data_IF_558111145967
#
_entry.id   IF_558111145967
#
_cell.length_a   1.000
_cell.length_b   1.000
_cell.length_c   1.000
_cell.angle_alpha   90.00
_cell.angle_beta   90.00
_cell.angle_gamma   90.00
#
_symmetry.space_group_name_H-M   'P 1'
#
loop_
_entity.id
_entity.type
_entity.pdbx_description
1 polymer ?
#
# COMPACT_ATOMS: atom_id res chain seq x y z
N UNK A 1 -3.75 19.90 12.01
CA UNK A 1 -3.88 18.33 11.78
C UNK A 1 -3.34 17.56 13.10
N UNK A 2 -3.72 16.54 13.57
CA UNK A 2 -2.75 15.60 13.90
C UNK A 2 -2.89 14.28 13.15
N UNK A 3 -1.75 13.13 13.80
CA UNK A 3 -2.14 11.59 13.26
C UNK A 3 -2.51 11.10 14.45
N UNK A 4 -3.39 10.63 13.79
CA UNK A 4 -4.41 9.19 14.36
C UNK A 4 -3.92 7.99 14.11
N UNK A 5 -3.44 7.28 15.31
CA UNK A 5 -3.18 5.38 14.76
C UNK A 5 -4.11 4.73 14.93
N UNK A 6 -5.18 4.02 14.26
CA UNK A 6 -6.31 2.77 14.21
C UNK A 6 -5.05 1.19 14.17
N UNK A 7 -5.30 0.68 15.36
CA UNK A 7 -4.63 -0.26 15.72
C UNK A 7 -5.01 -1.36 15.10
N UNK A 8 -6.52 -1.59 14.63
CA UNK A 8 -7.49 -2.80 14.36
C UNK A 8 -8.29 -1.96 13.25
N UNK A 9 -8.76 -2.97 12.25
CA UNK A 9 -10.01 -3.01 11.42
C UNK A 9 -10.77 -2.41 12.44
N UNK A 10 -11.60 -1.94 12.04
CA UNK A 10 -13.17 -1.91 12.47
C UNK A 10 -14.42 -2.17 11.55
N UNK A 11 -15.23 -3.07 11.78
CA UNK A 11 -15.85 -3.58 11.16
C UNK A 11 -17.13 -2.55 11.52
N UNK A 12 -18.06 -2.12 10.20
CA UNK A 12 -19.09 -1.71 10.67
C UNK A 12 -19.94 -1.76 9.62
N UNK A 13 -21.42 -1.50 9.97
CA UNK A 13 -22.66 -1.81 9.13
C UNK A 13 -23.63 -0.55 8.79
N UNK A 14 -24.26 -0.72 7.58
CA UNK A 14 -25.35 0.63 7.69
C UNK A 14 -25.59 0.27 6.28
N UNK A 15 -26.15 1.76 5.85
CA UNK A 15 -26.67 1.92 4.45
C UNK A 15 -25.98 3.08 3.72
N UNK A 16 -26.02 2.89 2.50
CA UNK A 16 -25.75 4.06 1.55
C UNK A 16 -27.09 5.02 1.78
N UNK A 17 -26.70 6.07 2.19
CA UNK A 17 -27.59 7.40 2.13
C UNK A 17 -28.16 7.79 0.77
N UNK A 18 -29.49 7.68 0.84
CA UNK A 18 -30.35 7.99 -0.55
C UNK A 18 -29.56 9.75 -1.45
N UNK A 19 -29.60 10.74 -0.79
CA UNK A 19 -29.30 11.69 -1.13
C UNK A 19 -28.30 12.46 -0.10
N UNK A 20 -27.47 13.18 0.00
CA UNK A 20 -26.39 13.62 0.54
C UNK A 20 -26.64 15.47 0.21
N UNK A 21 -26.51 15.96 1.39
CA UNK A 21 -26.63 16.02 2.44
C UNK A 21 -27.87 15.51 3.02
N UNK A 22 -29.04 15.20 2.50
CA UNK A 22 -30.41 15.16 3.03
C UNK A 22 -30.92 13.87 3.33
N UNK A 23 -30.87 13.80 4.15
CA UNK A 23 -31.27 11.95 4.59
C UNK A 23 -30.07 11.53 5.54
N UNK A 24 -28.95 12.50 5.80
CA UNK A 24 -27.96 11.66 7.06
C UNK A 24 -28.49 11.46 8.20
N UNK A 25 -28.93 12.18 8.99
CA UNK A 25 -29.70 12.49 10.55
C UNK A 25 -30.92 11.38 10.27
N UNK A 26 -31.95 10.91 9.29
CA UNK A 26 -33.00 10.26 8.89
C UNK A 26 -32.00 8.62 8.94
N UNK A 27 -30.97 8.36 8.50
CA UNK A 27 -30.45 7.10 8.09
C UNK A 27 -29.49 6.67 10.03
N UNK A 28 -29.06 7.91 10.58
CA UNK A 28 -28.32 7.25 11.88
C UNK A 28 -29.83 7.01 12.82
N UNK A 29 -31.08 8.28 12.74
CA UNK A 29 -31.87 7.73 13.80
C UNK A 29 -32.72 6.36 13.28
N UNK A 30 -32.47 5.69 12.37
CA UNK A 30 -33.01 4.77 11.59
C UNK A 30 -32.28 3.47 12.38
N UNK A 31 -30.92 3.61 12.68
CA UNK A 31 -29.95 2.55 13.06
C UNK A 31 -29.91 2.54 14.93
N UNK A 32 -30.44 4.28 15.76
CA UNK A 32 -30.34 4.34 16.49
C UNK A 32 -31.26 3.66 17.13
N UNK A 33 -32.50 3.51 16.64
CA UNK A 33 -33.81 3.18 17.00
C UNK A 33 -34.21 1.71 16.70
N UNK A 34 -33.48 0.89 15.83
CA UNK A 34 -33.19 -0.36 15.43
C UNK A 34 -32.22 -1.14 16.11
N UNK A 35 -31.10 -0.63 16.64
CA UNK A 35 -29.70 -1.78 16.96
C UNK A 35 -29.73 -1.82 18.63
N UNK A 36 -29.72 -2.68 19.05
CA UNK A 36 -29.55 -2.58 20.98
C UNK A 36 -28.56 -1.72 20.96
N UNK A 37 -28.35 -0.89 22.14
CA UNK A 37 -27.96 0.02 22.83
C UNK A 37 -27.88 1.40 22.25
N UNK A 38 -28.46 1.70 21.19
CA UNK A 38 -29.02 3.29 21.17
C UNK A 38 -27.86 4.32 20.83
N UNK A 39 -27.23 5.22 22.18
CA UNK A 39 -26.63 5.80 21.82
C UNK A 39 -25.31 5.57 22.20
N UNK A 40 -25.45 4.21 23.28
CA UNK A 40 -23.98 3.87 23.70
C UNK A 40 -23.34 3.27 22.89
N UNK A 41 -23.79 2.87 21.39
CA UNK A 41 -22.65 2.40 20.59
C UNK A 41 -21.93 3.41 19.67
N UNK A 42 -20.69 2.90 19.47
CA UNK A 42 -19.99 4.12 18.15
C UNK A 42 -20.74 3.71 17.03
N UNK A 43 -20.83 5.66 16.12
CA UNK A 43 -21.89 5.21 14.62
C UNK A 43 -20.58 5.80 14.01
N UNK A 44 -20.58 5.91 13.00
CA UNK A 44 -19.34 5.98 11.40
C UNK A 44 -20.29 6.92 10.77
N UNK A 45 -19.49 7.80 9.96
CA UNK A 45 -20.13 8.14 8.72
C UNK A 45 -18.64 7.98 7.51
N UNK A 46 -19.09 7.72 6.66
CA UNK A 46 -18.07 7.20 5.71
C UNK A 46 -18.70 7.66 4.38
N UNK A 47 -17.80 8.43 4.00
CA UNK A 47 -17.91 9.08 2.58
C UNK A 47 -16.77 9.42 1.49
N UNK A 48 -17.30 8.97 0.44
CA UNK A 48 -16.39 8.88 -0.96
C UNK A 48 -16.60 9.99 -2.01
N UNK A 49 -15.95 10.81 -2.15
CA UNK A 49 -15.64 11.88 -3.11
C UNK A 49 -15.67 10.99 -4.67
N UNK A 50 -16.56 11.12 -5.40
CA UNK A 50 -16.22 11.03 -7.11
C UNK A 50 -16.67 12.05 -7.55
N UNK A 51 -15.80 12.78 -8.73
CA UNK A 51 -15.34 14.20 -8.99
C UNK A 51 -16.72 14.89 -7.72
N UNK A 52 -18.10 15.90 -7.93
CA UNK A 52 -18.96 16.44 -7.32
C UNK A 52 -19.88 15.65 -6.42
N UNK A 53 -19.73 14.48 -7.10
CA UNK A 53 -20.64 13.94 -5.77
C UNK A 53 -20.30 12.71 -4.82
N UNK A 54 -21.09 13.07 -3.35
CA UNK A 54 -20.49 11.88 -2.24
C UNK A 54 -21.52 10.75 -2.20
N UNK A 55 -20.90 9.83 -2.23
CA UNK A 55 -21.29 9.09 -1.69
C UNK A 55 -21.08 8.55 -0.28
N UNK A 56 -22.60 8.64 0.48
CA UNK A 56 -22.36 8.81 2.18
C UNK A 56 -23.20 7.30 2.93
N UNK A 57 -22.50 6.97 3.76
CA UNK A 57 -22.79 5.53 4.49
C UNK A 57 -23.12 6.28 5.89
N UNK A 58 -23.92 5.80 6.37
CA UNK A 58 -24.33 5.96 7.94
C UNK A 58 -24.07 4.56 8.37
N UNK A 59 -23.51 4.62 9.32
CA UNK A 59 -22.85 3.16 9.83
C UNK A 59 -22.98 2.73 11.39
N UNK A 60 -22.68 1.78 12.13
CA UNK A 60 -22.51 1.67 13.45
C UNK A 60 -21.68 0.67 13.55
N UNK A 61 -20.96 0.55 14.86
CA UNK A 61 -19.91 -0.07 14.81
C UNK A 61 -20.77 -1.98 15.07
N UNK A 62 -19.69 -2.67 14.89
CA UNK A 62 -20.34 -4.35 15.20
C UNK A 62 -19.97 -4.72 16.17
N UNK A 63 -20.42 -5.08 16.89
CA UNK A 63 -20.37 -5.75 18.39
C UNK A 63 -20.62 -6.82 18.32
N UNK A 64 -20.94 -8.05 17.46
CA UNK A 64 -21.16 -9.65 17.52
C UNK A 64 -20.91 -9.69 15.96
N UNK A 65 -19.70 -10.54 15.42
CA UNK A 65 -19.41 -11.23 14.12
C UNK A 65 -20.68 -11.39 13.58
N UNK A 66 -21.38 -11.15 12.45
CA UNK A 66 -22.44 -11.52 11.44
C UNK A 66 -23.81 -10.76 12.12
N UNK A 67 -24.08 -9.61 12.97
CA UNK A 67 -24.82 -8.85 13.71
C UNK A 67 -25.68 -7.86 11.57
N UNK A 68 -24.74 -7.40 10.79
CA UNK A 68 -24.66 -6.79 10.03
C UNK A 68 -26.33 -7.39 9.25
N UNK A 69 -26.12 -8.98 8.88
CA UNK A 69 -26.84 -9.52 8.60
C UNK A 69 -28.63 -10.04 9.13
N UNK A 70 -28.00 -10.11 10.50
CA UNK A 70 -29.44 -10.37 11.22
C UNK A 70 -30.27 -9.22 11.04
N UNK A 71 -29.62 -7.56 10.90
CA UNK A 71 -30.35 -6.93 10.41
C UNK A 71 -30.29 -6.03 9.03
N UNK A 72 -30.14 -6.42 8.38
CA UNK A 72 -30.29 -6.92 6.65
C UNK A 72 -29.23 -5.44 6.22
N UNK A 73 -28.15 -5.31 6.94
CA UNK A 73 -27.86 -4.38 6.45
C UNK A 73 -25.99 -4.76 5.64
N UNK A 74 -25.60 -3.58 4.55
CA UNK A 74 -24.43 -4.23 4.11
C UNK A 74 -22.97 -3.81 5.23
N UNK A 75 -22.20 -4.52 5.16
CA UNK A 75 -20.67 -4.58 5.97
C UNK A 75 -19.83 -3.64 5.00
N UNK A 76 -19.11 -2.87 6.14
CA UNK A 76 -17.81 -2.13 5.34
C UNK A 76 -16.85 -2.29 6.92
N UNK A 77 -15.52 -1.96 6.06
CA UNK A 77 -14.52 -1.65 7.11
C UNK A 77 -13.76 -0.93 6.86
N UNK A 78 -13.25 -0.49 8.27
CA UNK A 78 -12.43 0.87 8.33
C UNK A 78 -10.95 0.32 8.71
N UNK A 79 -10.04 0.54 7.66
CA UNK A 79 -9.24 -0.19 7.61
C UNK A 79 -7.91 0.44 8.92
N UNK A 80 -6.97 -0.61 9.72
CA UNK A 80 -6.32 -0.28 10.56
C UNK A 80 -4.87 0.99 9.77
N UNK A 81 -4.44 1.59 10.52
CA UNK A 81 -3.52 2.44 9.65
C UNK A 81 -3.36 3.72 10.23
N UNK A 82 -2.89 4.68 9.68
CA UNK A 82 -2.52 6.06 9.70
C UNK A 82 -3.56 7.09 9.53
N UNK A 83 -3.93 8.19 9.87
CA UNK A 83 -5.20 9.17 9.20
C UNK A 83 -4.36 10.14 10.01
N UNK A 84 -4.66 11.29 9.06
CA UNK A 84 -4.89 13.02 9.49
C UNK A 84 -5.96 13.06 10.31
N UNK A 85 -6.15 13.68 11.23
CA UNK A 85 -7.14 14.12 11.96
C UNK A 85 -7.50 15.53 12.69
N UNK A 86 -8.88 15.93 12.75
CA UNK A 86 -9.40 16.96 13.49
C UNK A 86 -10.60 16.41 14.01
N UNK A 87 -10.53 16.92 15.23
CA UNK A 87 -11.17 16.57 16.39
C UNK A 87 -12.12 17.96 16.46
N UNK A 88 -13.74 17.35 16.12
CA UNK A 88 -14.58 19.09 16.20
C UNK A 88 -15.69 18.74 17.48
N UNK A 89 -15.36 19.80 18.44
CA UNK A 89 -15.70 19.86 19.76
C UNK A 89 -17.15 20.48 19.21
N UNK A 90 -18.05 20.02 20.14
CA UNK A 90 -19.68 20.13 19.62
C UNK A 90 -19.82 20.44 18.41
N UNK A 91 -19.84 19.74 17.87
CA UNK A 91 -19.95 18.85 16.46
C UNK A 91 -21.69 19.34 15.91
N UNK A 92 -22.67 18.46 16.97
CA UNK A 92 -24.01 18.47 16.71
C UNK A 92 -24.31 20.29 16.31
N UNK A 93 -23.60 21.02 17.11
CA UNK A 93 -24.47 22.60 16.73
C UNK A 93 -23.65 23.16 15.20
N UNK A 94 -22.03 22.52 14.95
CA UNK A 94 -21.38 22.94 13.95
C UNK A 94 -21.35 21.71 12.92
N UNK A 95 -22.66 21.35 12.40
CA UNK A 95 -22.88 20.32 11.02
C UNK A 95 -21.90 21.06 9.96
N UNK A 96 -22.43 22.60 10.03
CA UNK A 96 -22.24 23.22 8.88
C UNK A 96 -20.63 23.39 8.46
N UNK A 97 -19.62 22.86 8.84
CA UNK A 97 -18.26 23.49 9.05
C UNK A 97 -17.40 21.83 8.78
N UNK A 98 -18.19 20.60 8.84
CA UNK A 98 -17.54 19.32 8.66
C UNK A 98 -17.03 19.43 6.91
N UNK A 99 -17.42 19.89 6.11
CA UNK A 99 -17.13 19.96 4.95
C UNK A 99 -15.69 20.41 4.57
N UNK A 100 -15.73 22.03 5.26
CA UNK A 100 -14.41 22.50 5.56
C UNK A 100 -13.59 22.16 5.92
N UNK A 101 -13.75 21.24 7.33
CA UNK A 101 -12.33 20.63 7.94
C UNK A 101 -11.98 19.50 6.90
N UNK A 102 -12.91 18.29 6.54
CA UNK A 102 -12.20 17.73 5.19
C UNK A 102 -12.05 18.16 4.05
N UNK A 103 -12.54 19.26 3.91
CA UNK A 103 -11.56 20.22 2.99
C UNK A 103 -10.22 20.41 3.33
N UNK A 104 -10.12 21.20 4.31
CA UNK A 104 -8.53 21.45 5.17
C UNK A 104 -8.24 20.02 5.17
N UNK A 105 -8.44 18.77 5.22
CA UNK A 105 -7.27 17.70 5.50
C UNK A 105 -6.87 17.19 4.33
N UNK A 106 -7.76 17.62 3.05
CA UNK A 106 -7.67 17.12 1.82
C UNK A 106 -6.57 17.99 0.41
N UNK A 107 -6.72 19.23 1.90
CA UNK A 107 -5.43 19.77 1.07
C UNK A 107 -4.16 19.29 1.66
N UNK A 108 -3.67 18.64 2.44
CA UNK A 108 -2.53 18.07 3.07
C UNK A 108 -1.79 16.91 1.55
N UNK A 109 -0.53 17.06 1.23
CA UNK A 109 -0.58 16.69 0.63
C UNK A 109 -0.17 14.74 0.70
N UNK A 110 -0.54 14.62 2.04
CA UNK A 110 -0.10 13.01 2.73
C UNK A 110 -1.63 12.73 2.61
N UNK A 111 -2.65 12.93 2.44
CA UNK A 111 -4.48 12.66 2.73
C UNK A 111 -4.56 11.69 1.50
N UNK A 112 -4.95 10.58 1.79
CA UNK A 112 -5.28 9.51 1.01
C UNK A 112 -6.90 9.83 0.05
N UNK A 113 -7.30 10.25 -1.03
CA UNK A 113 -8.16 10.65 -1.56
C UNK A 113 -8.82 9.06 -1.96
N UNK A 114 -8.11 7.62 -1.87
CA UNK A 114 -8.71 6.27 -2.58
C UNK A 114 -9.23 5.65 -1.94
N UNK A 115 -9.47 6.18 -0.63
CA UNK A 115 -10.13 6.04 0.64
C UNK A 115 -11.37 6.50 1.43
N UNK A 116 -12.01 6.37 2.20
CA UNK A 116 -13.53 7.16 2.77
C UNK A 116 -12.60 8.16 3.42
N UNK A 117 -13.53 9.27 3.48
CA UNK A 117 -13.30 9.82 4.92
C UNK A 117 -14.04 9.31 5.16
N UNK A 118 -13.73 9.69 7.16
CA UNK A 118 -14.55 9.03 8.05
C UNK A 118 -14.62 9.76 9.31
N UNK A 119 -16.22 9.80 9.88
CA UNK A 119 -16.63 10.33 10.56
C UNK A 119 -16.75 9.59 11.83
N UNK A 120 -16.16 9.78 13.03
CA UNK A 120 -16.25 9.18 14.72
C UNK A 120 -17.16 9.70 14.83
N UNK A 121 -18.15 10.09 15.71
CA UNK A 121 -19.37 10.14 16.28
C UNK A 121 -18.75 9.82 17.85
N UNK A 122 -17.76 10.12 18.52
CA UNK A 122 -17.27 9.28 19.73
C UNK A 122 -18.25 10.02 21.21
N UNK A 123 -19.02 11.27 20.64
CA UNK A 123 -20.47 11.48 21.84
C UNK A 123 -20.96 12.72 21.22
N UNK A 124 -22.46 13.12 21.99
CA UNK A 124 -22.87 14.18 22.01
C UNK A 124 -21.79 15.51 21.75
N UNK A 125 -21.13 15.59 21.77
CA UNK A 125 -19.92 16.72 22.13
C UNK A 125 -18.77 16.72 20.59
N UNK A 126 -18.13 15.32 20.82
CA UNK A 126 -17.19 15.47 20.33
C UNK A 126 -17.40 14.29 18.95
N UNK A 127 -16.79 14.99 17.93
CA UNK A 127 -16.65 14.06 16.59
C UNK A 127 -15.19 14.49 16.12
N UNK A 128 -14.67 12.70 16.02
CA UNK A 128 -13.19 12.76 14.96
C UNK A 128 -13.27 12.84 13.57
N UNK A 129 -12.82 13.66 12.37
CA UNK A 129 -12.89 13.46 11.29
C UNK A 129 -11.31 13.04 11.00
N UNK A 130 -11.22 11.93 10.23
CA UNK A 130 -10.25 11.11 9.37
C UNK A 130 -10.12 10.78 8.18
N UNK A 131 -8.64 11.57 7.58
CA UNK A 131 -8.54 10.66 6.32
C UNK A 131 -7.36 9.71 6.25
N UNK A 132 -7.61 9.36 5.08
CA UNK A 132 -6.18 7.83 5.49
C UNK A 132 -5.04 8.67 4.97
N UNK A 133 -4.09 7.93 6.01
CA UNK A 133 -2.55 8.96 5.11
C UNK A 133 -2.53 7.69 3.47
N UNK A 134 -1.87 8.71 2.77
CA UNK A 134 -1.65 7.95 1.31
C UNK A 134 -0.47 6.75 1.60
N UNK A 135 -0.76 5.46 1.42
CA UNK A 135 0.76 4.63 1.55
C UNK A 135 1.04 4.72 0.12
N UNK A 136 2.50 4.95 0.04
CA UNK A 136 3.37 4.49 -0.87
C UNK A 136 4.80 3.84 -0.70
N UNK A 137 5.51 3.33 -1.70
CA UNK A 137 6.41 2.59 -1.31
C UNK A 137 7.54 3.00 -0.49
N UNK A 138 7.63 4.23 -0.36
CA UNK A 138 8.61 5.22 0.07
C UNK A 138 8.30 4.98 1.71
N UNK A 139 7.21 4.84 2.14
CA UNK A 139 6.83 5.05 3.45
C UNK A 139 6.71 3.85 4.04
N UNK A 140 7.40 2.26 3.64
CA UNK A 140 7.35 0.89 4.01
C UNK A 140 8.65 1.25 5.05
N UNK A 141 8.78 0.40 5.79
CA UNK A 141 9.91 0.04 6.95
C UNK A 141 11.01 -0.41 6.04
N UNK A 142 12.14 -0.23 6.59
CA UNK A 142 13.52 -0.19 5.66
C UNK A 142 13.76 -0.01 3.78
N UNK A 143 12.14 0.67 3.84
CA UNK A 143 12.65 1.32 2.15
C UNK A 143 13.70 1.79 1.95
N UNK A 144 14.04 3.31 2.67
CA UNK A 144 15.10 3.64 2.29
C UNK A 144 16.13 3.27 2.89
N UNK A 145 16.99 2.62 4.01
CA UNK A 145 17.64 1.60 3.86
C UNK A 145 18.24 0.62 2.86
N UNK A 146 17.15 -0.10 2.53
CA UNK A 146 17.31 -1.06 1.10
C UNK A 146 17.79 -0.17 0.37
N UNK A 147 16.98 0.69 -0.61
CA UNK A 147 17.42 1.47 -1.77
C UNK A 147 18.85 2.23 -1.37
N UNK A 148 18.90 3.03 -0.41
CA UNK A 148 20.52 3.21 -0.07
C UNK A 148 21.35 2.28 -0.42
N UNK A 149 21.27 0.61 0.44
CA UNK A 149 22.54 -0.40 0.34
C UNK A 149 22.56 -0.70 -1.38
N UNK A 150 21.01 -0.78 -1.90
CA UNK A 150 21.30 -0.94 -3.37
C UNK A 150 22.19 -0.13 -3.96
N UNK A 151 22.58 1.05 -4.15
CA UNK A 151 22.96 1.92 -4.68
C UNK A 151 24.33 1.93 -4.16
N UNK A 152 24.62 1.64 -2.91
CA UNK A 152 26.20 1.81 -2.60
C UNK A 152 26.64 0.37 -3.15
N UNK A 153 25.69 -0.52 -2.93
CA UNK A 153 26.22 -1.89 -3.84
C UNK A 153 26.80 -1.68 -4.90
N UNK A 154 26.04 -0.94 -5.73
CA UNK A 154 26.34 -0.77 -7.51
C UNK A 154 27.41 0.15 -7.61
N UNK A 155 27.38 1.33 -6.40
CA UNK A 155 28.48 1.60 -6.60
C UNK A 155 30.34 1.49 -6.43
N UNK A 156 30.20 0.62 -5.51
CA UNK A 156 31.47 -0.40 -5.29
C UNK A 156 31.78 -1.66 -6.25
N UNK A 157 31.08 -1.67 -7.56
CA UNK A 157 31.21 -1.94 -8.60
C UNK A 157 31.72 -1.07 -9.92
N UNK A 158 33.09 -1.51 -10.07
CA UNK A 158 33.17 -0.77 -11.00
C UNK A 158 32.80 -0.92 -12.66
N UNK A 159 33.09 0.12 -13.43
CA UNK A 159 32.41 0.08 -14.92
C UNK A 159 33.19 -1.33 -15.58
N UNK A 160 34.18 -1.67 -15.23
CA UNK A 160 35.26 -2.97 -16.01
C UNK A 160 34.65 -3.99 -15.66
N UNK A 161 33.72 -4.09 -14.25
CA UNK A 161 33.37 -5.09 -13.98
C UNK A 161 31.91 -5.35 -13.71
N UNK A 162 31.58 -4.25 -13.93
CA UNK A 162 29.67 -4.54 -13.84
C UNK A 162 29.04 -5.81 -15.21
N UNK A 163 29.99 -5.74 -16.19
CA UNK A 163 29.43 -6.61 -17.47
C UNK A 163 29.82 -8.30 -17.00
N UNK A 164 30.88 -8.11 -15.77
CA UNK A 164 31.99 -9.32 -15.86
C UNK A 164 30.76 -10.52 -14.91
N UNK A 165 30.89 -11.61 -15.72
CA UNK A 165 30.23 -12.51 -15.05
C UNK A 165 30.71 -13.86 -14.06
N UNK A 166 30.44 -13.83 -13.02
CA UNK A 166 31.48 -14.99 -12.03
C UNK A 166 31.53 -16.21 -12.11
N UNK A 167 30.34 -16.81 -12.94
CA UNK A 167 30.07 -17.96 -13.60
C UNK A 167 29.62 -17.88 -14.71
N UNK A 168 29.51 -19.24 -16.02
CA UNK A 168 29.60 -18.93 -17.27
C UNK A 168 27.81 -18.61 -17.13
N UNK A 169 27.17 -19.16 -17.00
CA UNK A 169 25.58 -19.77 -16.87
C UNK A 169 25.11 -18.56 -15.45
N UNK A 170 25.86 -17.56 -15.11
CA UNK A 170 25.09 -16.65 -13.97
C UNK A 170 24.83 -15.62 -14.63
N UNK A 171 24.40 -14.22 -13.89
CA UNK A 171 24.17 -13.14 -13.89
C UNK A 171 25.34 -12.28 -13.43
N UNK A 172 25.37 -11.50 -14.55
CA UNK A 172 26.57 -10.01 -14.03
C UNK A 172 25.95 -9.52 -12.96
N UNK A 173 26.71 -8.66 -12.33
CA UNK A 173 26.12 -6.83 -11.67
C UNK A 173 24.82 -6.46 -12.74
N UNK A 174 25.45 -5.88 -14.31
CA UNK A 174 24.64 -5.57 -14.73
C UNK A 174 23.09 -5.90 -15.12
N UNK A 175 23.30 -7.19 -15.25
CA UNK A 175 21.67 -8.08 -15.81
C UNK A 175 21.37 -7.94 -14.38
N UNK A 176 21.58 -8.57 -13.23
CA UNK A 176 20.76 -7.84 -11.78
C UNK A 176 20.07 -6.72 -12.00
N UNK A 177 20.94 -5.46 -12.10
CA UNK A 177 20.12 -4.36 -11.97
C UNK A 177 19.81 -4.00 -13.32
N UNK A 178 19.31 -4.27 -14.20
CA UNK A 178 18.80 -4.30 -15.54
C UNK A 178 17.03 -5.44 -14.92
N UNK A 179 17.45 -7.06 -14.64
CA UNK A 179 16.40 -7.13 -13.56
C UNK A 179 15.63 -6.36 -12.96
N UNK A 180 16.26 -6.12 -11.94
CA UNK A 180 15.54 -5.52 -10.88
C UNK A 180 14.45 -4.00 -11.50
N UNK A 181 15.01 -3.40 -12.55
CA UNK A 181 14.34 -2.31 -13.25
C UNK A 181 13.51 -3.17 -13.90
N UNK A 182 12.87 -3.93 -15.15
CA UNK A 182 12.43 -4.68 -15.50
C UNK A 182 11.10 -5.33 -14.50
N UNK A 183 11.44 -5.51 -13.14
CA UNK A 183 10.36 -6.46 -12.22
C UNK A 183 9.78 -4.50 -11.66
N UNK A 184 10.61 -3.74 -11.10
CA UNK A 184 9.68 -2.81 -10.87
C UNK A 184 9.02 -2.23 -11.86
N UNK A 185 9.25 -2.13 -12.96
CA UNK A 185 8.12 -1.28 -14.35
C UNK A 185 6.98 -2.51 -14.00
N UNK A 186 7.39 -3.46 -14.22
CA UNK A 186 6.22 -4.73 -14.45
C UNK A 186 5.53 -4.62 -12.99
N UNK A 187 5.63 -4.56 -12.05
CA UNK A 187 4.56 -4.00 -10.69
C UNK A 187 3.98 -3.04 -10.80
N UNK A 188 4.75 -1.83 -10.88
CA UNK A 188 4.31 -0.23 -11.48
C UNK A 188 2.87 -0.71 -12.61
N UNK A 189 3.10 -1.19 -13.42
CA UNK A 189 2.13 -1.07 -14.14
C UNK A 189 1.17 -2.18 -14.03
N UNK A 190 1.59 -3.45 -13.40
CA UNK A 190 0.46 -4.39 -12.48
C UNK A 190 -0.80 -3.65 -11.57
N UNK A 191 -0.15 -2.60 -10.77
CA UNK A 191 -0.82 -1.55 -9.68
C UNK A 191 -1.83 -0.89 -10.55
N UNK A 192 -1.69 -0.61 -11.84
CA UNK A 192 -2.65 0.20 -12.40
C UNK A 192 -3.78 -0.45 -13.25
N UNK A 193 -3.53 -1.31 -12.91
CA UNK A 193 -5.36 -2.67 -12.96
C UNK A 193 -6.03 -2.12 -12.00
N UNK A 194 -7.46 -2.34 -12.74
CA UNK A 194 -8.60 -2.40 -12.32
C UNK A 194 -8.61 -3.49 -10.46
N UNK A 195 -8.92 -3.17 -9.24
CA UNK A 195 -8.82 -4.06 -8.08
C UNK A 195 -9.77 -4.39 -8.16
N UNK A 196 -9.75 -5.18 -6.99
CA UNK A 196 -11.12 -5.63 -5.68
C UNK A 196 -11.08 -5.56 -4.71
N UNK A 197 -11.85 -5.45 -3.62
CA UNK A 197 -11.68 -5.26 -2.45
C UNK A 197 -11.58 -7.02 -1.77
N UNK A 198 -10.75 -7.60 -1.49
CA UNK A 198 -10.97 -8.84 -0.56
C UNK A 198 -11.51 -8.70 0.97
N UNK A 199 -11.59 -10.35 1.29
CA UNK A 199 -12.70 -10.48 2.98
C UNK A 199 -11.36 -10.65 3.86
N UNK A 200 -10.13 -10.14 3.18
CA UNK A 200 -9.06 -10.38 4.08
C UNK A 200 -8.03 -9.33 4.14
N UNK A 201 -7.03 -9.18 5.20
CA UNK A 201 -6.60 -7.54 5.63
C UNK A 201 -5.64 -7.67 4.10
N UNK A 202 -5.43 -6.21 3.45
CA UNK A 202 -4.41 -6.45 2.58
C UNK A 202 -2.51 -6.72 2.67
N UNK A 203 -2.41 -6.77 4.38
CA UNK A 203 -1.24 -6.84 4.48
C UNK A 203 -0.90 -8.46 4.95
N UNK A 204 -2.25 -9.57 5.04
CA UNK A 204 -2.01 -10.63 5.26
C UNK A 204 -1.09 -11.78 4.54
N UNK A 205 -0.75 -11.56 3.72
CA UNK A 205 0.63 -12.20 3.21
C UNK A 205 1.96 -11.89 3.21
N UNK A 206 2.04 -10.19 3.59
CA UNK A 206 3.52 -9.78 3.64
C UNK A 206 4.66 -10.75 4.41
N UNK A 207 4.49 -11.40 5.58
CA UNK A 207 5.19 -12.47 6.29
C UNK A 207 5.43 -13.76 5.33
N UNK A 208 4.39 -14.25 4.84
CA UNK A 208 4.45 -15.16 3.43
C UNK A 208 5.65 -14.96 2.84
N UNK A 209 5.33 -13.43 1.86
CA UNK A 209 6.63 -12.82 0.91
C UNK A 209 7.63 -12.50 1.79
N UNK A 210 7.93 -11.99 2.72
CA UNK A 210 8.73 -12.09 3.49
C UNK A 210 9.66 -13.21 3.50
N UNK A 211 8.91 -14.21 3.71
CA UNK A 211 9.85 -15.74 4.27
C UNK A 211 10.88 -15.95 2.70
N UNK A 212 9.52 -15.79 1.64
CA UNK A 212 9.92 -16.71 0.55
C UNK A 212 11.21 -16.25 -0.48
N UNK A 213 10.88 -14.72 -0.44
CA UNK A 213 11.97 -13.65 -0.84
C UNK A 213 13.21 -13.50 -0.20
N UNK A 214 13.16 -13.74 1.10
CA UNK A 214 14.79 -13.54 1.98
C UNK A 214 15.25 -15.03 2.39
N UNK A 215 14.68 -16.10 1.84
CA UNK A 215 15.39 -17.30 2.12
C UNK A 215 15.91 -17.35 0.78
N UNK A 216 17.57 -17.11 1.08
CA UNK A 216 18.65 -17.29 -0.29
C UNK A 216 19.12 -18.57 -0.52
N UNK A 217 18.34 -19.46 0.67
CA UNK A 217 18.81 -21.11 -0.49
C UNK A 217 18.05 -21.57 -1.57
N UNK A 218 16.69 -20.92 -1.38
CA UNK A 218 16.04 -21.20 -2.82
C UNK A 218 16.23 -20.48 -4.09
N UNK A 219 16.31 -21.44 -4.60
CA UNK A 219 16.98 -20.43 -6.48
C UNK A 219 14.99 -20.64 -7.11
N UNK A 220 15.32 -19.65 -7.31
CA UNK A 220 13.60 -19.35 -8.30
C UNK A 220 14.41 -18.85 -9.70
N UNK A 221 13.10 -19.37 -10.74
CA UNK A 221 13.39 -18.86 -12.02
C UNK A 221 12.84 -17.87 -12.19
N UNK A 222 13.30 -16.94 -12.72
CA UNK A 222 12.62 -15.47 -13.78
C UNK A 222 12.00 -15.80 -14.76
N UNK A 223 10.72 -15.15 -14.41
CA UNK A 223 9.68 -15.10 -15.82
C UNK A 223 10.23 -14.62 -16.86
N UNK A 224 10.29 -15.29 -18.10
CA UNK A 224 10.71 -14.60 -19.36
C UNK A 224 10.71 -13.18 -19.62
N UNK A 225 9.63 -12.80 -19.28
CA UNK A 225 9.59 -11.11 -19.75
C UNK A 225 10.07 -10.15 -18.63
N UNK A 226 10.89 -10.34 -17.94
CA UNK A 226 11.32 -9.52 -17.01
C UNK A 226 13.18 -10.29 -16.96
N UNK A 227 13.51 -11.08 -17.98
CA UNK A 227 15.01 -11.38 -18.20
C UNK A 227 15.64 -10.48 -18.60
N UNK A 228 16.80 -9.76 -18.15
CA UNK A 228 17.80 -8.84 -18.61
C UNK A 228 18.19 -9.66 -20.04
N UNK A 229 18.91 -8.00 -20.85
CA UNK A 229 19.01 -8.65 -21.89
C UNK A 229 20.61 -9.73 -21.84
N UNK A 230 21.23 -9.68 -23.12
CA UNK A 230 22.67 -9.99 -22.85
C UNK A 230 23.91 -8.93 -22.92
N UNK A 231 23.37 -7.49 -22.68
CA UNK A 231 24.31 -6.64 -22.88
C UNK A 231 25.54 -6.85 -23.70
N UNK A 232 26.65 -5.88 -23.93
CA UNK A 232 26.85 -5.30 -22.81
C UNK A 232 26.11 -3.36 -22.68
N UNK A 233 25.97 -3.68 -21.12
CA UNK A 233 25.24 -2.61 -20.41
C UNK A 233 26.22 -1.25 -20.10
N UNK A 234 25.79 -0.22 -20.10
CA UNK A 234 26.73 1.06 -19.67
C UNK A 234 26.16 1.04 -17.93
N UNK A 235 27.13 1.59 -17.27
CA UNK A 235 26.50 1.40 -15.82
C UNK A 235 25.65 2.62 -15.64
N UNK A 236 25.62 4.06 -16.19
CA UNK A 236 25.01 5.34 -16.12
C UNK A 236 23.47 4.89 -16.56
N UNK A 237 23.25 3.92 -18.24
CA UNK A 237 21.97 3.45 -18.46
C UNK A 237 21.44 2.72 -17.17
N UNK A 238 21.94 1.81 -16.95
CA UNK A 238 21.51 1.10 -15.68
C UNK A 238 21.33 1.90 -14.70
N UNK A 239 21.92 2.71 -13.80
CA UNK A 239 21.34 3.70 -13.12
C UNK A 239 20.24 4.65 -13.20
N UNK A 240 20.12 5.04 -14.12
CA UNK A 240 19.16 6.17 -15.42
C UNK A 240 17.79 4.77 -14.80
N UNK A 241 17.55 3.53 -15.37
CA UNK A 241 16.82 2.73 -15.81
C UNK A 241 16.01 2.77 -14.39
N UNK A 242 17.40 1.91 -12.86
CA UNK A 242 16.68 1.59 -11.60
C UNK A 242 15.72 2.80 -11.25
N UNK A 243 16.60 4.32 -11.23
CA UNK A 243 15.82 5.22 -10.63
C UNK A 243 14.68 5.41 -11.21
N UNK A 244 14.23 5.22 -12.60
CA UNK A 244 13.20 5.85 -13.05
C UNK A 244 12.01 4.30 -12.96
N UNK A 245 12.92 3.36 -12.63
CA UNK A 245 11.85 2.63 -12.38
C UNK A 245 11.54 2.88 -10.67
N UNK A 246 11.84 3.12 -10.00
CA UNK A 246 11.70 2.92 -8.49
C UNK A 246 10.98 4.08 -8.09
N UNK A 247 11.13 5.85 -9.21
CA UNK A 247 9.83 6.49 -9.58
C UNK A 247 8.92 5.73 -9.65
N UNK A 248 9.01 5.17 -10.76
CA UNK A 248 7.21 4.66 -11.50
C UNK A 248 6.33 3.77 -10.27
N UNK A 249 7.29 3.04 -9.50
CA UNK A 249 6.47 2.20 -8.35
C UNK A 249 6.22 3.20 -7.13
N UNK A 250 6.78 4.31 -6.74
CA UNK A 250 6.38 5.55 -6.02
C UNK A 250 5.10 6.23 -6.54
N UNK A 251 5.33 6.25 -8.14
CA UNK A 251 4.03 6.93 -8.45
C UNK A 251 3.06 6.31 -8.51
N UNK A 252 2.94 4.88 -8.99
CA UNK A 252 2.43 4.01 -8.83
C UNK A 252 1.24 4.08 -7.39
N UNK A 253 1.97 3.35 -6.52
CA UNK A 253 1.36 3.60 -5.11
C UNK A 253 1.15 4.59 -4.65
N UNK A 254 1.17 6.03 -5.17
CA UNK A 254 0.12 7.73 -4.71
C UNK A 254 -1.00 7.15 -4.94
N UNK A 255 -1.33 6.73 -6.50
CA UNK A 255 -2.00 7.27 -7.49
C UNK A 255 -2.96 5.85 -7.51
N UNK A 256 -3.16 5.00 -6.82
CA UNK A 256 -3.64 3.83 -6.76
C UNK A 256 -4.69 3.75 -5.17
N UNK A 257 -5.30 2.85 -4.87
CA UNK A 257 -5.68 2.41 -3.76
C UNK A 257 -5.00 0.64 -3.78
N UNK A 258 -4.67 1.19 -2.40
CA UNK A 258 -3.22 -0.06 -2.00
C UNK A 258 -3.97 -1.55 -1.30
N UNK A 259 -5.38 -0.73 -1.28
CA UNK A 259 -5.98 -1.98 -0.90
C UNK A 259 -6.59 -3.05 -1.26
N UNK A 260 -6.98 -2.71 -2.68
CA UNK A 260 -7.27 -3.65 -3.85
C UNK A 260 -6.26 -4.28 -3.83
N UNK A 261 -7.26 -5.64 -4.39
CA UNK A 261 -6.32 -6.79 -5.09
C UNK A 261 -6.42 -7.00 -6.59
N UNK A 262 -5.58 -7.99 -7.28
CA UNK A 262 -5.11 -7.95 -8.62
C UNK A 262 -5.23 -9.52 -8.60
N UNK A 263 -5.35 -9.90 -10.20
CA UNK A 263 -4.91 -11.20 -10.28
C UNK A 263 -4.08 -11.35 -10.89
N UNK A 264 -2.81 -11.39 -10.44
CA UNK A 264 -1.43 -11.71 -11.04
C UNK A 264 -1.08 -12.71 -11.38
N UNK A 265 -0.50 -12.98 -12.46
CA UNK A 265 -0.15 -14.56 -12.98
C UNK A 265 0.87 -15.00 -12.41
N UNK A 266 1.83 -14.34 -11.53
CA UNK A 266 2.48 -15.19 -10.63
C UNK A 266 2.67 -15.36 -9.21
N UNK A 267 1.58 -14.41 -8.53
CA UNK A 267 1.13 -14.32 -7.16
C UNK A 267 -0.23 -14.15 -6.94
N UNK A 268 -1.17 -14.84 -7.58
CA UNK A 268 -2.30 -15.46 -7.91
C UNK A 268 -3.15 -14.15 -7.27
N UNK A 269 -3.97 -14.06 -6.28
CA UNK A 269 -4.72 -12.68 -5.50
C UNK A 269 -3.94 -12.15 -5.11
N UNK A 270 -3.51 -11.07 -5.47
CA UNK A 270 -2.74 -10.40 -4.46
C UNK A 270 -2.90 -8.58 -4.34
N UNK A 271 -2.89 -8.31 -3.52
CA UNK A 271 -3.04 -6.77 -3.08
C UNK A 271 -1.74 -5.63 -3.72
N UNK A 272 -2.05 -5.13 -3.66
CA UNK A 272 -1.45 -3.85 -4.47
C UNK A 272 -0.26 -3.33 -2.98
N UNK A 273 -0.91 -3.06 -1.74
CA UNK A 273 0.16 -3.24 -1.03
C UNK A 273 1.07 -4.23 -0.74
N UNK A 274 0.76 -5.45 -0.96
CA UNK A 274 1.63 -6.90 -0.84
C UNK A 274 2.55 -6.73 -2.19
N UNK A 275 2.10 -6.24 -2.90
CA UNK A 275 3.33 -6.00 -4.42
C UNK A 275 4.12 -5.44 -4.33
N UNK A 276 3.59 -4.09 -3.27
CA UNK A 276 5.19 -3.43 -2.50
C UNK A 276 6.13 -3.61 -1.73
N UNK A 277 5.28 -4.48 -1.13
CA UNK A 277 6.24 -5.47 -0.14
C UNK A 277 7.21 -6.70 -1.29
N UNK A 278 6.63 -7.09 -1.81
CA UNK A 278 7.09 -7.85 -2.65
C UNK A 278 8.25 -7.53 -3.64
N UNK A 279 8.13 -6.34 -4.15
CA UNK A 279 9.42 -5.17 -4.79
C UNK A 279 10.63 -5.07 -3.75
N UNK A 280 10.31 -4.66 -2.08
CA UNK A 280 10.89 -4.32 -1.37
C UNK A 280 11.80 -5.72 -1.31
N UNK A 281 11.25 -7.03 -0.96
CA UNK A 281 11.78 -8.00 -0.77
C UNK A 281 12.70 -8.65 -1.90
N UNK A 282 12.18 -8.38 -2.65
CA UNK A 282 13.17 -8.37 -4.07
C UNK A 282 14.17 -7.45 -4.45
N UNK A 283 14.17 -6.76 -3.93
CA UNK A 283 15.57 -5.67 -4.25
C UNK A 283 16.23 -6.28 -3.54
N UNK A 284 16.36 -6.36 -1.63
CA UNK A 284 16.93 -6.75 -0.71
C UNK A 284 17.62 -8.58 -1.31
N UNK A 285 16.42 -9.09 -1.93
CA UNK A 285 17.39 -10.28 -2.52
C UNK A 285 18.36 -10.03 -3.10
N UNK A 286 18.36 -8.70 -4.72
CA UNK A 286 19.18 -8.88 -5.68
C UNK A 286 20.37 -7.84 -5.09
N UNK A 287 20.19 -7.31 -4.00
CA UNK A 287 20.80 -6.35 -3.12
C UNK A 287 22.22 -7.51 -2.96
N UNK A 288 21.32 -8.27 -2.31
CA UNK A 288 22.26 -9.88 -1.64
C UNK A 288 23.30 -10.51 -3.01
N UNK A 289 22.74 -10.56 -3.85
CA UNK A 289 23.35 -11.38 -5.22
C UNK A 289 24.50 -10.86 -5.71
N UNK A 290 23.61 -8.94 -5.91
CA UNK A 290 25.14 -8.08 -6.41
C UNK A 290 26.22 -8.19 -5.03
N UNK A 291 26.29 -8.10 -4.31
CA UNK A 291 27.30 -8.00 -2.90
C UNK A 291 28.02 -9.79 -3.27
N UNK A 292 27.73 -10.74 -3.54
CA UNK A 292 27.76 -11.70 -3.70
C UNK A 292 28.51 -12.41 -5.01
N UNK A 293 28.37 -11.71 -6.11
CA UNK A 293 28.96 -11.40 -7.54
C UNK A 293 30.50 -10.35 -7.77
N UNK A 294 30.14 -9.04 -6.47
CA UNK A 294 31.13 -8.45 -6.34
C UNK A 294 32.52 -9.03 -5.93
N UNK A 295 31.85 -9.92 -4.92
CA UNK A 295 32.52 -10.17 -3.77
C UNK A 295 33.84 -11.98 -4.55
N UNK A 296 32.81 -12.34 -5.49
CA UNK A 296 33.51 -13.35 -6.00
C UNK A 296 34.45 -13.06 -7.22
N UNK A 297 34.09 -11.75 -8.05
CA UNK A 297 35.06 -11.00 -9.24
C UNK A 297 36.38 -10.66 -8.41
N UNK A 298 35.97 -10.40 -7.18
CA UNK A 298 36.92 -9.41 -6.55
C UNK A 298 38.42 -10.46 -5.96
N UNK A 299 37.73 -11.86 -5.63
CA UNK A 299 38.91 -12.62 -5.15
C UNK A 299 39.31 -13.09 -6.58
N UNK A 300 40.80 -13.32 -6.14
CA UNK A 300 41.82 -13.68 -7.08
C UNK A 300 41.94 -15.05 -6.93
N UNK A 301 40.96 -16.00 -8.16
CA UNK A 301 40.74 -17.61 -8.77
C UNK A 301 42.68 -17.84 -8.76
N UNK A 302 42.95 -18.34 -7.26
CA UNK A 302 44.36 -19.63 -7.73
C UNK A 302 43.93 -20.45 -8.15
N UNK A 303 44.07 -20.86 -9.26
CA UNK A 303 43.52 -22.34 -9.97
C UNK A 303 45.11 -23.19 -9.29
N UNK A 304 45.18 -23.56 -7.86
CA UNK A 304 45.89 -24.88 -7.94
C UNK A 304 45.96 -25.74 -9.04
N UNK A 305 47.31 -25.63 -10.12
CA UNK A 305 47.40 -26.58 -10.34
C UNK A 305 47.44 -27.68 -10.34
#
# INVERSE_FOLDING_TARGET
>A
MEIYHLPHNITVFGNTVEAFPAGVSEAFDSLINTLPGGNNRLYYGLSWCTGNDITYVAAAEEKTAGEARQYGYETFTIEKGTYLSVTVQDWQNKTACIKDVFHEIMLDERADDKTPAIEIYKNDKEMICLVAVKRSIELLEEFDTTIRELFETIDACSTADINKKPVEESWSAAQVIAHISRSNTGIASAMQLDGEKLSREADKRVDELKQTFLDFNVKYKSPEFILPGSGPFTKDELLKKLSNSIDQLKQAGRNTNLLLAIKHPAFGEITKLELLYFVLFHIQRHTHQLKNIISTIKTPVFINN
#
